data_IF_332967266279
#
_entry.id   IF_332967266279
#
_cell.length_a   1.000
_cell.length_b   1.000
_cell.length_c   1.000
_cell.angle_alpha   90.00
_cell.angle_beta   90.00
_cell.angle_gamma   90.00
#
_symmetry.space_group_name_H-M   'P 1'
#
loop_
_entity.id
_entity.type
_entity.pdbx_description
1 polymer ?
#
# COMPACT_ATOMS: atom_id res chain seq x y z
N UNK A 1 -25.04 13.80 -1.42
CA UNK A 1 -24.08 13.41 -0.11
C UNK A 1 -22.88 13.23 -0.86
N UNK A 2 -22.02 13.88 0.75
CA UNK A 2 -20.35 13.57 0.09
C UNK A 2 -19.46 12.62 -0.05
N UNK A 3 -19.08 12.47 -1.41
CA UNK A 3 -18.05 10.99 -1.20
C UNK A 3 -17.13 10.71 -0.36
N UNK A 4 -16.81 9.66 0.68
CA UNK A 4 -16.15 9.48 1.39
C UNK A 4 -14.88 9.61 1.15
N UNK A 5 -14.08 10.44 1.91
CA UNK A 5 -12.60 10.34 1.55
C UNK A 5 -11.83 10.05 2.57
N UNK A 6 -10.26 9.48 2.43
CA UNK A 6 -9.37 9.35 3.47
C UNK A 6 -8.28 9.65 3.75
N UNK A 7 -8.38 10.12 4.88
CA UNK A 7 -6.73 11.12 5.48
C UNK A 7 -5.78 10.40 5.51
N UNK A 8 -5.46 8.74 5.22
CA UNK A 8 -4.19 8.12 4.90
C UNK A 8 -4.91 6.78 5.01
N UNK A 9 -3.45 5.92 3.33
CA UNK A 9 -4.14 4.81 3.15
C UNK A 9 -2.97 4.21 3.01
N UNK A 10 -2.88 2.71 3.33
CA UNK A 10 -1.32 1.54 3.22
C UNK A 10 -2.30 0.92 1.87
N UNK A 11 -0.73 0.68 0.98
CA UNK A 11 -1.38 0.09 -0.26
C UNK A 11 -0.21 -0.99 -0.38
N UNK A 12 -0.50 -2.27 -0.89
CA UNK A 12 0.49 -3.35 -1.14
C UNK A 12 0.35 -3.64 -2.22
N UNK A 13 0.79 -3.26 -3.48
CA UNK A 13 -0.15 -3.76 -5.26
C UNK A 13 0.69 -5.15 -5.28
N UNK A 14 0.00 -5.89 -6.13
CA UNK A 14 0.74 -7.27 -6.66
C UNK A 14 1.76 -6.99 -7.32
N UNK A 15 2.77 -6.66 -6.94
CA UNK A 15 3.85 -6.27 -8.14
C UNK A 15 3.90 -7.16 -9.04
N UNK A 16 4.07 -7.10 -10.76
CA UNK A 16 4.74 -7.84 -11.15
C UNK A 16 6.33 -7.91 -11.75
N UNK A 17 6.51 -7.22 -11.61
CA UNK A 17 8.21 -7.25 -11.15
C UNK A 17 8.98 -8.24 -10.08
N UNK A 18 9.79 -9.15 -10.91
CA UNK A 18 10.54 -9.49 -9.95
C UNK A 18 10.17 -10.71 -9.29
N UNK A 19 8.71 -10.89 -9.50
CA UNK A 19 7.46 -12.08 -9.15
C UNK A 19 7.40 -12.87 -9.60
N UNK A 20 7.80 -13.31 -11.02
CA UNK A 20 8.04 -14.43 -12.23
C UNK A 20 8.90 -15.43 -11.98
N UNK A 21 8.30 -16.54 -12.16
CA UNK A 21 9.20 -17.88 -12.05
C UNK A 21 8.67 -18.70 -10.37
N UNK A 22 9.68 -19.91 -10.70
CA UNK A 22 9.49 -21.08 -9.83
C UNK A 22 9.20 -20.62 -8.34
N UNK A 23 9.81 -19.33 -7.61
CA UNK A 23 9.83 -19.05 -6.43
C UNK A 23 8.85 -17.63 -6.30
N UNK A 24 8.45 -17.27 -7.60
CA UNK A 24 7.98 -15.64 -7.87
C UNK A 24 6.45 -16.08 -7.14
N UNK A 25 5.78 -14.73 -6.72
CA UNK A 25 4.21 -14.63 -5.75
C UNK A 25 3.72 -14.64 -7.21
N UNK A 26 3.61 -15.15 -8.36
CA UNK A 26 2.58 -15.33 -9.48
C UNK A 26 1.43 -16.57 -9.30
N UNK A 27 2.26 -17.50 -8.33
CA UNK A 27 2.36 -19.09 -8.06
C UNK A 27 0.96 -18.67 -6.67
N UNK A 28 0.63 -17.50 -6.39
CA UNK A 28 -0.01 -17.47 -4.86
C UNK A 28 -0.90 -16.10 -4.81
N UNK A 29 -1.18 -15.32 -6.47
CA UNK A 29 -2.24 -14.28 -6.57
C UNK A 29 -1.79 -14.13 -7.98
N UNK A 30 -2.69 -13.25 -8.82
CA UNK A 30 -2.77 -12.71 -9.53
C UNK A 30 -1.87 -11.23 -9.22
N UNK A 31 -0.96 -11.22 -10.35
CA UNK A 31 0.25 -9.93 -10.71
C UNK A 31 -0.87 -8.47 -11.42
N UNK A 32 0.05 -7.72 -10.91
CA UNK A 32 -0.73 -6.46 -11.89
C UNK A 32 0.42 -5.65 -12.49
N UNK A 33 0.81 -5.17 -13.40
CA UNK A 33 1.46 -4.38 -14.49
C UNK A 33 1.45 -3.06 -13.19
N UNK A 34 2.68 -2.69 -13.46
CA UNK A 34 3.10 -1.01 -13.41
C UNK A 34 2.19 -0.16 -13.84
N UNK A 35 1.95 -0.25 -15.24
CA UNK A 35 0.69 0.53 -15.67
C UNK A 35 -0.77 0.66 -15.42
N UNK A 36 -1.25 -0.56 -15.07
CA UNK A 36 -2.49 -0.92 -14.31
C UNK A 36 -2.68 -0.26 -13.16
N UNK A 37 -1.39 -0.44 -12.14
CA UNK A 37 -1.04 0.14 -10.79
C UNK A 37 -1.13 1.43 -10.88
N UNK A 38 -0.61 2.08 -11.69
CA UNK A 38 -0.45 3.33 -11.81
C UNK A 38 -1.86 4.01 -12.56
N UNK A 39 -2.48 3.29 -13.44
CA UNK A 39 -3.90 3.47 -13.42
C UNK A 39 -4.99 3.59 -12.73
N UNK A 40 -4.83 3.07 -11.62
CA UNK A 40 -5.67 2.90 -10.15
C UNK A 40 -6.10 4.50 -10.12
N UNK A 41 -7.72 4.88 -9.52
CA UNK A 41 -7.95 6.08 -9.30
C UNK A 41 -7.80 6.66 -7.84
N UNK A 42 -6.64 5.79 -7.39
CA UNK A 42 -6.43 6.33 -6.02
C UNK A 42 -6.62 7.59 -5.09
N UNK A 43 -5.92 8.71 -6.20
CA UNK A 43 -6.35 10.34 -5.57
C UNK A 43 -7.73 10.34 -5.62
N UNK A 44 -8.78 9.70 -6.41
CA UNK A 44 -10.13 10.08 -5.90
C UNK A 44 -10.69 9.46 -4.77
N UNK A 45 -10.03 9.01 -3.68
CA UNK A 45 -10.35 8.40 -2.73
C UNK A 45 -10.02 9.14 -1.33
N UNK A 46 -9.29 10.17 -2.00
CA UNK A 46 -8.00 10.23 -0.97
C UNK A 46 -8.39 11.83 -0.91
N UNK A 47 -8.32 11.97 0.28
CA UNK A 47 -8.42 13.50 0.99
C UNK A 47 -8.11 14.35 0.30
N UNK A 48 -8.83 15.96 -0.32
CA UNK A 48 -7.70 16.38 -0.96
C UNK A 48 -7.43 17.57 -0.49
N UNK A 49 -7.58 17.80 0.79
CA UNK A 49 -7.10 19.13 1.39
C UNK A 49 -5.75 18.40 2.26
N UNK A 50 -5.40 17.21 2.67
CA UNK A 50 -4.43 17.04 3.07
C UNK A 50 -4.49 15.07 2.99
N UNK A 51 -4.10 14.04 2.52
CA UNK A 51 -3.55 12.75 2.74
C UNK A 51 -2.15 12.33 2.89
N UNK A 52 -2.24 11.22 3.09
CA UNK A 52 -0.89 10.28 3.65
C UNK A 52 -1.17 9.08 2.49
N UNK A 53 -0.11 8.84 1.76
CA UNK A 53 -0.24 7.27 1.24
C UNK A 53 1.28 6.61 1.72
N UNK A 54 1.08 5.09 2.62
CA UNK A 54 2.11 4.23 2.98
C UNK A 54 1.94 2.97 1.66
N UNK A 55 2.88 3.06 0.66
CA UNK A 55 2.83 2.03 -0.26
C UNK A 55 4.01 1.56 -0.27
N UNK A 56 3.44 0.38 0.13
CA UNK A 56 4.94 -1.03 -0.12
C UNK A 56 5.18 -1.54 -0.77
N UNK A 57 7.00 -1.63 -0.91
CA UNK A 57 7.40 -2.27 -2.52
C UNK A 57 8.40 -2.64 -2.03
N UNK A 58 8.85 -3.88 -3.49
CA UNK A 58 10.07 -4.72 -2.67
C UNK A 58 11.54 -3.87 -2.78
N UNK A 59 12.48 -4.50 -2.49
CA UNK A 59 13.83 -3.48 -3.34
C UNK A 59 13.98 -3.73 -4.54
N UNK A 60 13.47 -4.44 -5.46
CA UNK A 60 13.29 -5.03 -6.89
C UNK A 60 12.18 -3.66 -6.94
N UNK A 61 11.56 -3.30 -6.96
CA UNK A 61 9.87 -2.24 -7.20
C UNK A 61 9.94 -0.57 -6.65
N UNK A 62 11.44 -0.33 -5.80
CA UNK A 62 11.18 0.71 -5.31
C UNK A 62 11.89 1.97 -6.32
N UNK A 63 11.99 1.66 -7.41
CA UNK A 63 11.94 2.81 -8.63
C UNK A 63 10.27 2.78 -8.88
N UNK A 64 10.01 1.54 -8.95
CA UNK A 64 8.21 1.73 -9.83
C UNK A 64 7.35 2.60 -8.53
N UNK A 65 7.50 2.41 -7.17
CA UNK A 65 6.65 2.79 -6.39
C UNK A 65 7.16 4.13 -5.88
N UNK A 66 8.21 5.03 -6.47
CA UNK A 66 8.24 6.09 -6.44
C UNK A 66 7.36 6.48 -7.62
N UNK A 67 7.64 6.24 -8.96
CA UNK A 67 6.52 6.74 -9.90
C UNK A 67 5.52 6.66 -9.86
N UNK A 68 4.77 5.51 -8.82
CA UNK A 68 3.49 5.60 -8.90
C UNK A 68 3.16 6.25 -7.93
N UNK A 69 3.50 6.54 -7.07
CA UNK A 69 3.17 7.79 -6.09
C UNK A 69 3.04 9.18 -6.42
N UNK A 70 4.07 9.78 -7.65
CA UNK A 70 4.32 10.74 -8.09
C UNK A 70 2.79 10.70 -9.38
N UNK A 71 2.63 9.31 -10.25
CA UNK A 71 1.76 9.90 -11.13
C UNK A 71 0.41 9.58 -10.45
N UNK A 72 -0.09 9.33 -8.96
CA UNK A 72 -1.10 9.76 -8.38
C UNK A 72 -1.09 11.01 -7.51
N UNK A 73 -0.31 11.70 -8.19
CA UNK A 73 0.24 12.99 -7.80
C UNK A 73 0.69 13.55 -6.18
N UNK A 74 1.49 12.12 -5.55
CA UNK A 74 1.72 12.52 -3.84
C UNK A 74 3.81 12.60 -4.12
N UNK A 75 3.91 14.10 -3.42
CA UNK A 75 5.41 13.97 -3.12
C UNK A 75 5.74 12.85 -2.49
N UNK A 76 6.88 12.04 -2.72
CA UNK A 76 7.64 11.40 -1.71
C UNK A 76 7.93 12.06 -0.77
N UNK A 77 8.26 11.62 0.39
CA UNK A 77 9.13 11.66 1.64
C UNK A 77 9.55 10.56 2.26
N UNK A 78 9.93 11.13 3.00
CA UNK A 78 11.42 9.53 3.99
C UNK A 78 10.40 8.08 3.98
N UNK A 79 11.26 7.36 3.23
CA UNK A 79 10.43 5.82 3.40
C UNK A 79 10.96 5.77 4.66
N UNK A 80 10.19 4.68 5.40
CA UNK A 80 10.35 3.98 6.44
C UNK A 80 10.51 2.57 5.58
N UNK A 81 11.52 1.74 6.37
CA UNK A 81 12.02 0.54 6.12
C UNK A 81 11.77 -0.55 7.29
N UNK A 82 11.21 -1.75 6.70
CA UNK A 82 10.95 -3.26 7.84
C UNK A 82 12.20 -3.49 7.77
N UNK A 83 12.97 -3.71 8.96
CA UNK A 83 13.67 -4.66 8.89
C UNK A 83 13.73 -5.94 9.51
N UNK A 84 13.56 -7.42 8.48
CA UNK A 84 13.70 -8.37 8.52
C UNK A 84 14.47 -9.17 9.79
N UNK A 85 14.01 -10.01 10.50
CA UNK A 85 14.80 -10.86 11.49
C UNK A 85 16.27 -11.54 10.53
N UNK A 86 16.18 -11.80 9.44
CA UNK A 86 16.81 -13.18 9.25
C UNK A 86 16.57 -12.48 7.21
N UNK A 87 17.77 -12.75 6.57
CA UNK A 87 17.61 -12.94 5.18
C UNK A 87 16.45 -13.62 4.47
N UNK A 88 15.81 -12.84 3.23
CA UNK A 88 15.18 -13.56 2.65
C UNK A 88 16.05 -13.52 0.75
N UNK A 89 15.05 -14.15 -0.11
CA UNK A 89 15.47 -14.15 -1.78
C UNK A 89 16.02 -12.85 -1.78
N UNK A 90 17.06 -12.97 -2.43
CA UNK A 90 17.18 -11.36 -3.53
C UNK A 90 18.51 -12.41 -4.61
N UNK A 91 18.35 -11.29 -5.91
CA UNK A 91 19.30 -11.71 -6.76
C UNK A 91 20.83 -11.43 -6.60
N UNK A 92 21.11 -10.12 -6.09
CA UNK A 92 22.55 -9.86 -5.91
C UNK A 92 22.86 -9.90 -4.45
N UNK A 93 22.14 -9.10 -3.32
CA UNK A 93 21.90 -8.99 -2.26
C UNK A 93 21.01 -9.88 -1.56
N UNK A 94 21.35 -10.65 -0.59
CA UNK A 94 20.22 -10.97 0.00
C UNK A 94 19.02 -9.94 0.82
N UNK A 95 17.85 -10.07 0.46
CA UNK A 95 16.73 -8.98 0.95
C UNK A 95 16.78 -9.33 2.27
N UNK A 96 17.30 -8.17 3.38
CA UNK A 96 16.76 -8.26 4.99
C UNK A 96 15.81 -7.22 5.21
N UNK A 97 15.35 -6.20 4.03
CA UNK A 97 13.96 -5.67 4.45
C UNK A 97 13.29 -5.44 3.67
N UNK A 98 12.09 -4.57 3.39
CA UNK A 98 11.02 -4.17 2.41
C UNK A 98 11.18 -3.04 3.11
N UNK A 99 10.46 -2.10 2.00
CA UNK A 99 10.63 -0.21 2.06
C UNK A 99 8.84 0.19 1.99
N UNK A 100 8.57 1.05 3.27
CA UNK A 100 7.56 1.95 2.38
C UNK A 100 7.26 3.08 2.04
N UNK A 101 7.00 3.55 1.30
CA UNK A 101 7.03 4.83 0.69
C UNK A 101 6.07 5.66 1.25
N UNK A 102 6.42 6.79 1.85
CA UNK A 102 5.56 7.81 2.65
C UNK A 102 5.31 8.71 1.74
N UNK A 103 4.29 8.98 1.06
CA UNK A 103 3.92 10.18 -0.27
C UNK A 103 2.46 10.68 0.51
N UNK A 104 2.53 12.43 0.14
CA UNK A 104 1.97 13.17 0.74
C UNK A 104 1.38 14.35 -0.18
N UNK A 105 0.08 14.07 -0.33
CA UNK A 105 -0.72 15.42 -0.96
C UNK A 105 -1.70 16.22 -0.58
N UNK A 106 -2.11 16.92 -1.38
CA UNK A 106 -2.81 18.25 -0.40
C UNK A 106 -3.21 19.71 -1.00
N UNK A 107 -4.18 20.79 -0.28
CA UNK A 107 -3.82 22.24 -0.93
C UNK A 107 -2.37 22.54 -0.20
N UNK A 108 -1.34 22.33 0.41
CA UNK A 108 -0.79 22.90 1.15
C UNK A 108 0.28 21.72 0.57
N UNK A 109 1.62 22.58 0.39
CA UNK A 109 3.20 21.26 0.04
C UNK A 109 3.58 20.76 0.69
N UNK A 110 3.29 21.43 2.36
CA UNK A 110 3.91 20.80 3.38
C UNK A 110 2.43 19.87 3.75
N UNK A 111 2.27 18.79 3.67
CA UNK A 111 1.25 18.45 4.90
C UNK A 111 2.10 17.50 5.99
N UNK A 112 1.33 17.96 6.67
CA UNK A 112 2.14 17.84 8.18
C UNK A 112 2.19 16.43 8.49
N UNK A 113 2.88 15.98 9.55
CA UNK A 113 2.74 14.29 10.22
C UNK A 113 2.30 15.00 11.28
N UNK A 114 1.37 13.90 12.21
CA UNK A 114 0.90 14.13 13.57
C UNK A 114 2.18 14.51 14.67
N UNK A 115 3.29 12.93 14.23
CA UNK A 115 4.27 13.01 15.30
C UNK A 115 5.79 13.07 14.33
N UNK A 116 6.49 13.55 14.74
CA UNK A 116 7.86 13.94 14.51
C UNK A 116 9.00 12.97 14.43
N UNK A 117 8.69 12.27 15.62
CA UNK A 117 9.77 11.60 16.10
C UNK A 117 9.90 9.96 15.96
N UNK A 118 8.77 9.51 14.85
CA UNK A 118 8.55 8.47 14.21
C UNK A 118 10.26 8.20 13.45
N UNK A 119 10.77 7.08 13.87
CA UNK A 119 12.08 6.59 13.15
C UNK A 119 11.66 5.87 11.80
N UNK A 120 12.24 6.15 11.17
CA UNK A 120 12.40 5.49 9.23
C UNK A 120 12.91 3.96 9.50
N UNK A 121 12.63 3.52 10.36
CA UNK A 121 13.13 1.37 9.94
C UNK A 121 11.96 1.11 11.41
N UNK A 122 11.76 0.23 10.96
CA UNK A 122 10.67 -0.68 12.00
C UNK A 122 11.35 -2.20 12.38
N UNK A 123 11.58 -3.06 12.89
CA UNK A 123 11.81 -4.32 13.47
C UNK A 123 11.01 -5.22 13.76
N UNK A 124 9.90 -6.01 13.01
CA UNK A 124 9.06 -6.78 13.41
C UNK A 124 9.11 -8.24 12.81
N UNK A 125 8.18 -9.25 13.33
CA UNK A 125 8.54 -10.60 12.96
C UNK A 125 7.73 -10.91 11.95
N UNK A 126 8.79 -11.84 11.16
CA UNK A 126 8.15 -12.07 9.59
C UNK A 126 7.31 -13.12 9.76
N UNK A 127 6.43 -13.10 8.80
CA UNK A 127 4.94 -13.73 9.12
C UNK A 127 5.19 -15.18 7.62
N UNK A 128 4.05 -15.13 7.71
CA UNK A 128 3.75 -16.06 6.48
C UNK A 128 3.65 -15.64 5.26
N UNK A 129 4.06 -16.56 3.69
CA UNK A 129 4.26 -16.02 2.71
C UNK A 129 3.65 -14.05 2.39
N UNK A 130 4.55 -13.55 1.95
CA UNK A 130 4.10 -11.59 1.73
C UNK A 130 3.12 -11.18 2.45
N UNK A 131 3.05 -11.56 4.09
CA UNK A 131 2.20 -10.85 5.00
C UNK A 131 3.06 -9.74 5.82
N UNK A 132 2.28 -8.95 5.32
CA UNK A 132 3.21 -7.58 5.70
C UNK A 132 2.59 -7.21 7.18
N UNK A 133 3.63 -6.68 8.16
CA UNK A 133 3.24 -6.61 9.85
C UNK A 133 2.56 -5.34 10.07
N UNK A 134 1.35 -5.51 11.17
CA UNK A 134 0.77 -5.42 11.62
C UNK A 134 1.21 -4.00 12.54
N UNK A 135 2.15 -3.79 12.49
CA UNK A 135 3.00 -2.54 13.12
C UNK A 135 2.64 -1.55 12.43
N UNK A 136 2.64 -1.49 11.05
CA UNK A 136 2.46 -0.47 10.41
C UNK A 136 1.46 0.39 10.75
N UNK A 137 0.50 -0.33 10.89
CA UNK A 137 -1.32 0.32 11.14
C UNK A 137 -0.92 1.09 12.24
N UNK A 138 -0.32 0.84 13.43
CA UNK A 138 -0.18 1.81 14.71
C UNK A 138 0.91 2.98 14.61
N UNK A 139 1.57 2.77 13.42
CA UNK A 139 2.41 4.07 12.82
C UNK A 139 1.72 4.63 12.16
N UNK A 140 1.24 4.17 11.06
CA UNK A 140 0.34 5.03 10.31
C UNK A 140 -0.80 5.83 11.25
N UNK A 141 -1.45 5.31 12.20
CA UNK A 141 -2.52 5.79 13.07
C UNK A 141 -1.80 6.93 13.64
N UNK A 142 -0.21 7.27 14.66
CA UNK A 142 0.28 7.99 14.95
C UNK A 142 0.70 9.06 13.85
N UNK A 143 1.02 8.79 12.93
CA UNK A 143 1.63 9.38 12.20
C UNK A 143 0.94 10.43 10.85
N UNK A 144 -0.25 9.95 11.00
CA UNK A 144 -1.44 10.73 9.71
C UNK A 144 -2.68 10.47 10.08
N UNK A 145 -3.35 11.37 9.12
CA UNK A 145 -5.02 11.49 9.58
C UNK A 145 -5.96 10.29 9.14
N UNK A 146 -6.74 10.47 9.89
CA UNK A 146 -7.93 9.36 9.35
C UNK A 146 -8.76 10.12 8.68
N UNK A 147 -10.25 9.29 8.46
CA UNK A 147 -10.47 8.20 8.29
C UNK A 147 -9.24 7.39 7.31
N UNK A 148 -8.94 6.03 7.68
CA UNK A 148 -7.98 5.08 6.93
C UNK A 148 -8.44 4.02 6.28
N UNK A 149 -7.74 3.67 5.09
CA UNK A 149 -7.73 2.82 4.61
C UNK A 149 -6.94 1.76 3.76
N UNK A 150 -7.22 0.35 4.10
CA UNK A 150 -6.20 -0.61 3.50
C UNK A 150 -6.51 -1.25 1.94
N UNK A 151 -5.86 -1.33 0.63
CA UNK A 151 -5.90 -1.40 -0.46
C UNK A 151 -5.25 -2.31 -0.57
N UNK A 152 -5.41 -3.24 -1.35
CA UNK A 152 -5.22 -5.03 -1.76
C UNK A 152 -5.05 -5.86 -0.48
N UNK A 153 -5.87 -4.92 0.79
CA UNK A 153 -5.97 -5.92 1.84
C UNK A 153 -6.09 -7.52 2.11
N UNK A 154 -5.62 -7.92 3.05
CA UNK A 154 -5.83 -9.61 2.96
C UNK A 154 -6.74 -9.71 4.43
N UNK A 155 -6.35 -9.28 5.50
CA UNK A 155 -7.46 -9.11 6.52
C UNK A 155 -7.73 -7.65 7.08
N UNK A 156 -8.77 -7.79 7.59
CA UNK A 156 -9.28 -6.06 8.58
C UNK A 156 -8.82 -5.47 9.81
N UNK A 157 -8.29 -4.64 9.40
CA UNK A 157 -8.02 -3.80 11.06
C UNK A 157 -8.90 -2.81 11.19
N UNK A 158 -9.88 -3.14 12.70
CA UNK A 158 -10.79 -2.18 13.39
C UNK A 158 -10.61 -1.13 12.74
N UNK A 159 -11.52 -0.05 12.76
CA UNK A 159 -11.39 1.40 12.60
C UNK A 159 -10.80 1.84 10.87
N UNK A 160 -10.32 0.68 9.98
CA UNK A 160 -10.02 1.04 8.76
C UNK A 160 -11.29 0.37 8.10
N UNK A 161 -11.14 1.03 6.93
CA UNK A 161 -12.09 0.16 5.59
C UNK A 161 -10.88 -0.34 4.52
N UNK A 162 -11.15 -1.58 4.27
CA UNK A 162 -10.51 -2.12 3.22
C UNK A 162 -10.76 -2.75 1.73
N UNK A 163 -10.37 -2.89 0.95
CA UNK A 163 -10.15 -3.23 -0.47
C UNK A 163 -9.58 -4.27 -0.68
N UNK A 164 -10.01 -5.19 -1.21
CA UNK A 164 -8.97 -6.48 -1.78
C UNK A 164 -10.04 -7.54 -2.56
N UNK A 165 -8.94 -8.52 -2.73
CA UNK A 165 -9.28 -9.44 -3.76
C UNK A 165 -10.04 -10.78 -2.87
N UNK A 166 -9.40 -10.92 -1.29
CA UNK A 166 -9.79 -11.70 -0.40
C UNK A 166 -10.36 -12.07 0.33
N UNK A 167 -11.12 -10.98 1.02
CA UNK A 167 -11.93 -9.95 1.77
C UNK A 167 -12.88 -9.17 1.06
N UNK A 168 -13.89 -9.12 2.22
CA UNK A 168 -15.54 -8.31 2.08
C UNK A 168 -14.95 -6.81 1.77
N UNK A 169 -14.64 -6.15 0.62
CA UNK A 169 -14.78 -4.83 0.61
C UNK A 169 -15.23 -3.74 1.22
N UNK A 170 -14.90 -2.81 1.34
CA UNK A 170 -15.74 -1.83 1.92
C UNK A 170 -16.33 -0.26 0.49
N UNK A 171 -15.97 -0.51 -0.45
CA UNK A 171 -15.66 0.12 -0.99
C UNK A 171 -15.62 -0.15 -2.79
N UNK A 172 -15.90 0.29 -3.80
CA UNK A 172 -15.42 0.57 -5.61
C UNK A 172 -14.98 0.74 -5.85
N UNK A 173 -13.54 0.04 -6.53
CA UNK A 173 -12.88 1.02 -7.28
C UNK A 173 -13.68 0.76 -8.64
N UNK A 174 -14.23 1.94 -9.39
CA UNK A 174 -14.08 1.95 -10.92
C UNK A 174 -12.84 1.15 -12.20
N UNK A 175 -13.66 -0.11 -12.65
CA UNK A 175 -12.21 -0.39 -13.51
C UNK A 175 -11.78 -1.95 -12.84
N UNK A 176 -11.48 -1.96 -11.50
CA UNK A 176 -10.85 -2.53 -10.63
C UNK A 176 -11.96 -3.43 -10.00
N UNK A 177 -12.65 -4.62 -10.01
CA UNK A 177 -13.59 -5.04 -9.60
C UNK A 177 -12.72 -6.29 -8.35
N UNK A 178 -13.65 -6.19 -7.62
CA UNK A 178 -13.14 -7.63 -6.35
C UNK A 178 -13.81 -8.30 -6.43
N UNK A 179 -14.02 -9.77 -5.95
CA UNK A 179 -14.82 -10.70 -5.64
C UNK A 179 -16.18 -10.45 -4.82
N UNK A 180 -16.12 -10.07 -3.95
CA UNK A 180 -17.00 -9.67 -2.50
C UNK A 180 -18.52 -8.22 -3.62
N UNK A 181 -17.82 -7.61 -4.54
CA UNK A 181 -18.29 -6.47 -5.59
C UNK A 181 -18.99 -6.87 -6.91
N UNK A 182 -18.25 -8.09 -7.18
CA UNK A 182 -18.58 -8.45 -8.76
C UNK A 182 -20.29 -8.54 -9.34
N UNK A 183 -20.98 -8.24 -10.09
CA UNK A 183 -22.48 -8.02 -10.25
C UNK A 183 -22.31 -9.99 -10.27
N UNK A 184 -23.71 -10.63 -10.18
CA UNK A 184 -23.13 -11.77 -10.43
C UNK A 184 -23.22 -12.10 -11.65
N UNK A 185 -22.76 -13.32 -12.33
CA UNK A 185 -22.63 -13.35 -13.74
C UNK A 185 -23.92 -13.51 -14.59
N UNK A 186 -24.37 -12.89 -14.97
CA UNK A 186 -26.08 -13.24 -15.47
C UNK A 186 -27.02 -12.09 -15.34
N UNK A 187 -26.92 -10.69 -14.92
CA UNK A 187 -27.60 -9.75 -15.14
C UNK A 187 -27.50 -8.49 -16.79
#
# INVERSE_FOLDING_TARGET
>A
MTKKTYGAAIIDPPWMRGQTGSLGAERHYNLMTLDAIKAMPIADLMNPEGSHIWLWTTNATLRDGYDVLEGWGYTVRSPLHWCKPRFTLGNYLRNSSETVLLGTRGKSKDVAVRFRGQPTWMFAPLQDHSHKPEELYDIVERVSPGPYLEIFARRRRHGWDAWGNEIDSDLDIPGYPVPSRALPEGV
#
